data_IF_054404456143
#
_entry.id   IF_054404456143
#
_cell.length_a   1.000
_cell.length_b   1.000
_cell.length_c   1.000
_cell.angle_alpha   90.00
_cell.angle_beta   90.00
_cell.angle_gamma   90.00
#
_symmetry.space_group_name_H-M   'P 1'
#
loop_
_entity.id
_entity.type
_entity.pdbx_description
1 polymer ?
#
# COMPACT_ATOMS: atom_id res chain seq x y z
N UNK A 1 -20.00 14.22 -26.70
CA UNK A 1 -18.50 14.20 -27.59
C UNK A 1 -17.65 13.51 -27.30
N UNK A 2 -17.87 11.85 -27.46
CA UNK A 2 -16.97 11.01 -26.81
C UNK A 2 -15.81 10.84 -27.90
N UNK A 3 -14.25 10.85 -27.27
CA UNK A 3 -13.68 11.00 -28.39
C UNK A 3 -13.23 9.58 -28.56
N UNK A 4 -12.36 9.22 -29.67
CA UNK A 4 -11.50 8.12 -29.60
C UNK A 4 -10.86 7.59 -28.52
N UNK A 5 -10.74 8.09 -27.66
CA UNK A 5 -9.91 7.90 -26.61
C UNK A 5 -11.08 7.16 -25.62
N UNK A 6 -12.12 7.31 -25.62
CA UNK A 6 -12.95 6.85 -24.85
C UNK A 6 -13.00 5.41 -24.86
N UNK A 7 -13.14 5.20 -26.61
CA UNK A 7 -13.44 4.04 -27.52
C UNK A 7 -12.33 2.64 -27.61
N UNK A 8 -10.56 3.56 -27.34
CA UNK A 8 -9.90 2.98 -26.96
C UNK A 8 -9.59 2.22 -25.31
N UNK A 9 -10.17 2.74 -24.26
CA UNK A 9 -10.05 2.59 -23.00
C UNK A 9 -11.66 1.53 -22.76
N UNK A 10 -11.90 1.80 -23.03
CA UNK A 10 -13.21 0.97 -23.17
C UNK A 10 -13.59 -0.58 -23.19
N UNK A 11 -12.62 -1.15 -24.53
CA UNK A 11 -12.27 -2.47 -25.22
C UNK A 11 -11.37 -3.07 -24.10
N UNK A 12 -11.52 -3.78 -23.35
CA UNK A 12 -10.35 -4.80 -22.38
C UNK A 12 -9.44 -4.95 -23.22
N UNK A 13 -8.51 -4.85 -23.55
CA UNK A 13 -7.31 -5.67 -24.73
C UNK A 13 -6.64 -7.05 -23.91
N UNK A 14 -6.46 -7.83 -24.79
CA UNK A 14 -6.10 -9.48 -24.67
C UNK A 14 -5.63 -9.97 -23.29
N UNK A 15 -4.22 -8.59 -22.85
CA UNK A 15 -3.56 -8.79 -21.90
C UNK A 15 -4.63 -8.75 -21.09
N UNK A 16 -5.79 -7.68 -20.70
CA UNK A 16 -6.04 -7.68 -19.35
C UNK A 16 -6.90 -8.78 -19.56
N UNK A 17 -7.64 -8.91 -20.75
CA UNK A 17 -8.53 -10.49 -20.36
C UNK A 17 -7.52 -11.55 -20.03
N UNK A 18 -6.59 -11.92 -20.49
CA UNK A 18 -5.98 -13.26 -19.89
C UNK A 18 -5.17 -12.86 -18.56
N UNK A 19 -5.06 -11.74 -18.47
CA UNK A 19 -4.80 -11.45 -16.72
C UNK A 19 -6.26 -11.75 -15.63
N UNK A 20 -7.35 -10.98 -16.24
CA UNK A 20 -8.55 -11.13 -15.19
C UNK A 20 -8.77 -12.66 -15.20
N UNK A 21 -8.22 -13.60 -16.60
CA UNK A 21 -9.08 -15.08 -16.40
C UNK A 21 -8.38 -15.64 -15.22
N UNK A 22 -6.86 -15.23 -15.04
CA UNK A 22 -5.57 -16.15 -14.33
C UNK A 22 -5.26 -15.61 -12.99
N UNK A 23 -5.57 -14.40 -12.74
CA UNK A 23 -5.41 -13.91 -11.74
C UNK A 23 -6.17 -12.72 -11.29
N UNK A 24 -7.45 -13.30 -10.34
CA UNK A 24 -8.32 -12.99 -9.28
C UNK A 24 -8.09 -11.07 -8.88
N UNK A 25 -8.92 -10.20 -8.87
CA UNK A 25 -8.34 -9.16 -8.81
C UNK A 25 -8.72 -9.33 -7.09
N UNK A 26 -7.78 -8.82 -6.61
CA UNK A 26 -8.01 -8.58 -5.12
C UNK A 26 -8.25 -7.23 -4.22
N UNK A 27 -8.72 -7.26 -3.65
CA UNK A 27 -9.15 -5.70 -3.04
C UNK A 27 -8.17 -5.37 -2.36
N UNK A 28 -8.17 -3.82 -2.69
CA UNK A 28 -7.16 -3.16 -1.42
C UNK A 28 -6.68 -3.95 -0.21
N UNK A 29 -7.91 -3.84 0.84
CA UNK A 29 -7.49 -3.86 1.92
C UNK A 29 -6.73 -5.24 1.89
N UNK A 30 -7.34 -6.08 1.52
CA UNK A 30 -6.95 -7.64 1.15
C UNK A 30 -5.76 -7.79 0.99
N UNK A 31 -5.45 -7.27 0.19
CA UNK A 31 -3.91 -6.99 -0.49
C UNK A 31 -2.78 -6.66 0.56
N UNK A 32 -3.25 -5.44 1.57
CA UNK A 32 -2.51 -4.95 2.28
C UNK A 32 -2.15 -5.93 3.86
N UNK A 33 -3.01 -6.47 3.52
CA UNK A 33 -3.60 -7.69 5.06
C UNK A 33 -2.43 -8.78 5.24
N UNK A 34 -2.36 -9.56 3.21
CA UNK A 34 -1.66 -10.29 3.15
C UNK A 34 0.02 -9.75 3.39
N UNK A 35 -0.04 -8.26 2.97
CA UNK A 35 1.58 -7.65 3.26
C UNK A 35 1.88 -7.27 4.84
N UNK A 36 0.60 -7.02 5.24
CA UNK A 36 0.59 -7.04 6.91
C UNK A 36 -0.12 -7.53 7.61
N UNK A 37 0.24 -8.47 7.98
CA UNK A 37 -0.70 -9.32 8.48
C UNK A 37 -0.97 -8.92 9.94
N UNK A 38 -2.06 -9.10 10.35
CA UNK A 38 -2.80 -8.98 11.61
C UNK A 38 -1.53 -9.05 13.07
N UNK A 39 -1.42 -8.43 13.85
CA UNK A 39 -0.68 -8.24 14.67
C UNK A 39 0.86 -7.91 14.45
N UNK A 40 1.46 -7.70 12.69
CA UNK A 40 2.57 -7.49 12.38
C UNK A 40 3.07 -6.36 12.36
N UNK A 41 2.40 -5.70 12.98
CA UNK A 41 2.35 -3.20 13.05
C UNK A 41 2.05 -3.39 14.55
N UNK A 42 2.81 -1.94 14.63
CA UNK A 42 2.28 -1.47 16.06
C UNK A 42 0.37 -1.41 15.87
N UNK A 43 -0.27 -1.29 17.19
CA UNK A 43 -1.74 -1.05 17.21
C UNK A 43 -1.84 1.05 17.33
N UNK A 44 -2.58 1.44 16.97
CA UNK A 44 -2.77 2.87 17.39
C UNK A 44 -2.86 3.10 18.87
N UNK A 45 -1.86 4.45 18.87
CA UNK A 45 -1.60 4.70 20.14
C UNK A 45 -0.63 3.97 21.69
N UNK A 46 -0.32 2.66 20.56
CA UNK A 46 0.81 1.96 21.31
C UNK A 46 1.92 1.81 20.77
N UNK A 47 3.08 2.03 21.95
CA UNK A 47 4.44 1.49 21.39
C UNK A 47 5.30 0.75 22.02
N UNK A 48 4.89 -0.26 21.35
CA UNK A 48 6.23 -1.59 21.62
C UNK A 48 7.59 -1.52 20.86
N UNK A 49 8.09 -1.65 22.15
CA UNK A 49 9.66 -2.33 21.44
C UNK A 49 9.59 -3.39 20.51
N UNK A 50 9.85 -3.13 18.70
CA UNK A 50 10.23 -4.47 18.17
C UNK A 50 8.71 -4.16 17.12
N UNK A 51 7.44 -4.20 17.64
CA UNK A 51 6.79 -3.28 16.54
C UNK A 51 6.65 -2.42 16.07
N UNK A 52 6.47 -1.99 14.46
CA UNK A 52 6.91 -0.85 14.06
C UNK A 52 5.66 -0.48 13.42
N UNK A 53 5.50 0.44 12.57
CA UNK A 53 4.32 1.30 11.40
C UNK A 53 4.92 1.13 10.82
N UNK A 54 3.87 0.83 9.62
CA UNK A 54 3.95 1.12 8.51
C UNK A 54 4.42 2.43 7.71
N UNK A 55 4.72 2.67 6.61
CA UNK A 55 4.38 4.79 6.38
C UNK A 55 4.15 4.35 4.65
N UNK A 56 3.08 5.22 4.64
CA UNK A 56 3.09 5.95 3.34
C UNK A 56 3.08 7.13 2.88
N UNK A 57 3.54 7.50 1.91
CA UNK A 57 3.94 9.05 1.31
C UNK A 57 3.62 9.38 0.47
N UNK A 58 2.91 10.47 0.78
CA UNK A 58 1.65 10.64 -0.69
C UNK A 58 3.26 11.88 -1.51
N UNK A 59 2.97 11.83 -2.65
CA UNK A 59 3.95 11.99 -3.27
C UNK A 59 3.17 13.67 -3.72
N UNK A 60 3.58 14.91 -3.19
CA UNK A 60 2.89 16.00 -3.51
C UNK A 60 3.75 17.14 -4.94
N UNK A 61 3.26 18.10 -5.10
CA UNK A 61 4.16 19.03 -5.85
C UNK A 61 5.05 19.58 -5.07
N UNK A 62 4.69 20.25 -4.07
CA UNK A 62 5.64 21.07 -3.26
C UNK A 62 6.38 20.65 -2.34
N UNK A 63 5.85 18.86 -1.68
CA UNK A 63 6.59 18.74 -0.46
C UNK A 63 5.70 16.76 -0.37
N UNK A 64 6.51 16.25 0.11
CA UNK A 64 6.22 14.50 0.30
C UNK A 64 5.17 14.56 2.04
N UNK A 65 4.39 13.98 1.85
CA UNK A 65 3.27 13.97 3.42
C UNK A 65 3.20 12.70 3.45
N UNK A 66 3.79 12.31 4.62
CA UNK A 66 4.11 11.04 5.54
C UNK A 66 2.97 10.61 6.27
N UNK A 67 2.49 9.31 6.66
CA UNK A 67 1.30 8.99 7.42
C UNK A 67 1.78 7.73 7.74
N UNK A 68 2.08 7.38 9.02
CA UNK A 68 1.89 6.11 9.90
C UNK A 68 1.01 5.20 10.17
N UNK A 69 0.84 4.15 9.33
CA UNK A 69 -0.18 2.75 9.28
C UNK A 69 -0.02 2.37 10.44
N UNK A 70 -1.31 1.74 10.93
CA UNK A 70 -1.03 0.95 12.35
C UNK A 70 -1.88 -0.41 12.07
N UNK A 71 -1.88 -1.35 12.57
CA UNK A 71 -2.74 -2.64 12.66
C UNK A 71 -3.62 -2.94 12.24
N UNK A 72 -4.53 -1.51 12.77
CA UNK A 72 -5.47 -1.78 12.44
C UNK A 72 -6.39 -1.25 10.87
N UNK A 73 -5.14 -0.84 10.14
CA UNK A 73 -5.11 -0.22 8.54
C UNK A 73 -6.21 0.36 8.70
N UNK A 74 -7.07 1.46 9.25
CA UNK A 74 -7.83 2.09 8.67
C UNK A 74 -7.07 3.81 7.96
N UNK A 75 -5.66 3.93 8.35
CA UNK A 75 -4.95 4.90 7.64
C UNK A 75 -5.44 4.82 6.04
N UNK A 76 -4.68 3.11 5.94
CA UNK A 76 -4.91 2.62 4.04
C UNK A 76 -6.50 3.18 3.52
N UNK A 77 -7.46 2.78 4.69
CA UNK A 77 -8.70 2.92 4.10
C UNK A 77 -9.12 4.27 3.61
N UNK A 78 -8.77 5.32 4.69
CA UNK A 78 -8.90 6.75 4.70
C UNK A 78 -8.13 6.84 3.19
N UNK A 79 -6.64 6.72 2.79
CA UNK A 79 -5.89 7.37 1.82
C UNK A 79 -6.20 6.28 0.49
N UNK A 80 -7.46 5.20 0.24
CA UNK A 80 -7.72 4.67 -1.00
C UNK A 80 -8.97 5.84 -1.43
N UNK A 81 -9.26 6.33 -0.01
CA UNK A 81 -10.63 7.22 -0.78
C UNK A 81 -10.12 8.42 -1.71
N UNK A 82 -9.34 8.63 -1.71
CA UNK A 82 -8.26 9.72 -2.92
C UNK A 82 -7.74 9.32 -3.99
N UNK A 83 -8.20 10.19 -4.65
CA UNK A 83 -7.17 10.38 -6.10
C UNK A 83 -5.85 10.56 -6.39
N UNK A 84 -4.81 10.78 -4.86
CA UNK A 84 -3.78 11.30 -4.50
C UNK A 84 -2.81 9.93 -5.16
N UNK A 85 -1.18 10.17 -5.11
CA UNK A 85 -0.30 9.13 -5.55
C UNK A 85 0.11 8.66 -4.03
N UNK A 86 0.04 7.52 -3.56
CA UNK A 86 0.93 7.21 -2.45
C UNK A 86 1.88 6.02 -3.11
N UNK A 87 2.84 6.11 -2.06
CA UNK A 87 4.28 5.22 -2.24
C UNK A 87 4.30 4.18 -1.06
N UNK A 88 4.23 3.27 -0.54
CA UNK A 88 4.10 2.22 0.57
C UNK A 88 5.56 1.33 0.38
N UNK A 89 6.55 0.91 1.04
CA UNK A 89 7.36 0.42 1.25
C UNK A 89 6.69 -1.60 2.10
N UNK A 90 7.55 -2.18 1.11
CA UNK A 90 6.65 -3.73 1.62
C UNK A 90 7.21 -4.35 2.76
N UNK A 91 9.03 -3.64 2.91
CA UNK A 91 9.92 -3.44 4.13
C UNK A 91 9.40 -2.35 5.00
N UNK A 92 9.53 -2.81 6.45
CA UNK A 92 9.80 -1.73 7.45
C UNK A 92 11.13 -1.76 8.03
N UNK A 93 10.62 -0.82 8.18
CA UNK A 93 12.50 -0.49 9.17
C UNK A 93 12.18 0.13 10.51
N UNK A 94 13.13 -0.62 11.69
CA UNK A 94 13.37 -0.49 12.95
C UNK A 94 13.94 1.15 13.26
N UNK A 95 13.12 2.05 13.92
CA UNK A 95 14.08 3.10 13.78
C UNK A 95 14.18 4.42 12.92
N UNK A 96 14.76 5.27 13.18
CA UNK A 96 14.95 6.17 11.89
C UNK A 96 15.87 5.94 11.31
N UNK A 97 16.69 4.93 10.89
CA UNK A 97 18.10 4.91 10.20
C UNK A 97 17.45 3.77 9.26
N UNK A 98 17.44 3.78 7.84
CA UNK A 98 17.38 3.18 6.93
C UNK A 98 18.63 2.35 6.62
N UNK A 99 19.57 1.54 7.36
CA UNK A 99 20.33 0.42 7.73
C UNK A 99 19.26 -0.86 6.95
N UNK A 100 19.79 -2.11 6.35
CA UNK A 100 19.86 -3.29 6.23
C UNK A 100 19.40 -4.53 7.51
N UNK A 101 20.34 -4.08 8.61
CA UNK A 101 20.32 -4.21 9.83
C UNK A 101 18.73 -4.04 10.43
N UNK A 102 18.27 -2.57 10.05
CA UNK A 102 16.73 -2.03 10.84
C UNK A 102 15.64 -2.81 9.75
N UNK A 103 16.11 -3.01 8.70
CA UNK A 103 15.14 -4.01 7.89
C UNK A 103 14.28 -4.65 8.57
N UNK A 104 13.17 -5.26 8.09
CA UNK A 104 12.43 -5.98 8.79
C UNK A 104 11.43 -6.66 7.62
N UNK A 105 11.50 -7.55 6.76
CA UNK A 105 10.47 -8.24 6.10
C UNK A 105 9.30 -8.47 6.06
N UNK A 106 8.31 -8.17 5.61
CA UNK A 106 7.06 -8.12 6.21
C UNK A 106 6.74 -9.61 6.00
N UNK A 107 6.92 -10.04 5.28
CA UNK A 107 7.22 -11.72 5.62
C UNK A 107 8.18 -12.13 5.23
N UNK A 108 8.52 -13.43 5.27
CA UNK A 108 9.85 -14.18 4.81
C UNK A 108 8.98 -15.27 4.27
N UNK A 109 9.44 -15.30 2.79
CA UNK A 109 8.88 -15.96 1.54
C UNK A 109 9.94 -17.66 2.11
#
# INVERSE_FOLDING_TARGET
MGGVQDVLFSTKNVTEECLATRFPEVATPEFYRELFPSGSLAKRGEYVEGKYRAIAVRVGEDRAYRYSITDDLETVNDLIQTDDFYIMSPVIYAGKIQKQSMARAAQSW
#
